data_IF_972961470170
#
_entry.id   IF_972961470170
#
_cell.length_a   1.000
_cell.length_b   1.000
_cell.length_c   1.000
_cell.angle_alpha   90.00
_cell.angle_beta   90.00
_cell.angle_gamma   90.00
#
_symmetry.space_group_name_H-M   'P 1'
#
loop_
_entity.id
_entity.type
_entity.pdbx_description
1 polymer ?
#
# COMPACT_ATOMS: atom_id res chain seq x y z
N UNK A 1 23.45 -9.92 4.44
CA UNK A 1 22.73 -9.22 4.00
C UNK A 1 23.32 -8.12 3.71
N UNK A 2 23.37 -7.71 2.79
CA UNK A 2 23.69 -6.23 2.66
C UNK A 2 22.55 -5.15 2.68
N UNK A 3 22.89 -3.89 3.36
CA UNK A 3 21.77 -3.05 3.39
C UNK A 3 21.21 -2.71 2.08
N UNK A 4 21.95 -3.00 0.68
CA UNK A 4 20.79 -3.06 -0.30
C UNK A 4 20.18 -3.67 -0.77
N UNK A 5 20.29 -5.15 -0.24
CA UNK A 5 19.49 -6.40 -0.20
C UNK A 5 18.11 -6.26 0.39
N UNK A 6 18.57 -5.49 1.90
CA UNK A 6 17.10 -5.07 2.56
C UNK A 6 16.67 -4.07 1.98
N UNK A 7 17.45 -2.89 1.91
CA UNK A 7 16.51 -1.90 0.69
C UNK A 7 15.47 -2.70 -0.09
N UNK A 8 16.26 -3.38 -1.21
CA UNK A 8 16.02 -3.69 -2.69
C UNK A 8 14.21 -4.89 -1.91
N UNK A 9 14.45 -5.14 -0.89
CA UNK A 9 13.35 -6.76 -0.37
C UNK A 9 12.01 -4.98 0.31
N UNK A 10 12.58 -4.59 0.88
CA UNK A 10 11.55 -3.23 2.02
C UNK A 10 10.50 -2.93 0.18
N UNK A 11 11.35 -1.98 -0.96
CA UNK A 11 10.59 -1.94 -1.79
C UNK A 11 9.94 -2.91 -2.20
N UNK A 12 10.06 -4.08 -2.79
CA UNK A 12 9.19 -5.32 -2.87
C UNK A 12 7.94 -5.48 -2.09
N UNK A 13 8.06 -5.55 -1.03
CA UNK A 13 7.02 -5.17 -0.09
C UNK A 13 5.74 -4.35 -0.33
N UNK A 14 6.83 -2.95 -0.75
CA UNK A 14 5.69 -1.98 -0.96
C UNK A 14 4.75 -2.01 -2.05
N UNK A 15 5.67 -2.07 -3.14
CA UNK A 15 5.06 -2.56 -4.77
C UNK A 15 3.94 -3.86 -4.19
N UNK A 16 4.01 -4.88 -3.46
CA UNK A 16 3.18 -5.52 -3.40
C UNK A 16 2.47 -5.18 -2.44
N UNK A 17 2.16 -4.14 -1.54
CA UNK A 17 1.23 -3.43 -0.70
C UNK A 17 0.56 -2.68 -1.49
N UNK A 18 0.74 -1.87 -2.58
CA UNK A 18 0.28 -1.12 -3.21
C UNK A 18 -0.61 -2.21 -4.95
N UNK A 19 -0.18 -3.24 -4.97
CA UNK A 19 -0.64 -4.10 -5.69
C UNK A 19 -2.44 -4.55 -4.78
N UNK A 20 -1.79 -5.25 -3.63
CA UNK A 20 -3.24 -5.38 -3.08
C UNK A 20 -3.97 -4.19 -3.05
N UNK A 21 -3.66 -3.18 -2.59
CA UNK A 21 -4.06 -2.03 -2.25
C UNK A 21 -5.16 -1.93 -3.86
N UNK A 22 -4.81 -2.22 -5.47
CA UNK A 22 -5.58 -1.84 -6.12
C UNK A 22 -7.04 -2.82 -6.34
N UNK A 23 -6.46 -4.56 -5.79
CA UNK A 23 -7.19 -5.78 -5.76
C UNK A 23 -8.53 -5.12 -4.56
N UNK A 24 -7.85 -4.65 -3.31
CA UNK A 24 -9.70 -4.17 -2.57
C UNK A 24 -9.90 -3.12 -3.27
N UNK A 25 -9.32 -2.36 -3.79
CA UNK A 25 -10.49 -0.92 -4.78
C UNK A 25 -11.36 -1.98 -5.29
N UNK A 26 -10.62 -2.75 -6.40
CA UNK A 26 -11.67 -3.90 -7.38
C UNK A 26 -13.14 -4.59 -6.29
N UNK A 27 -12.10 -4.76 -5.41
CA UNK A 27 -13.15 -5.83 -4.87
C UNK A 27 -14.53 -5.12 -3.69
N UNK A 28 -14.18 -3.44 -3.41
CA UNK A 28 -14.99 -2.75 -3.10
C UNK A 28 -16.02 -2.57 -4.53
N UNK A 29 -16.00 -2.06 -5.49
CA UNK A 29 -16.37 -1.71 -6.46
C UNK A 29 -17.66 -2.84 -7.21
N UNK A 30 -16.79 -4.39 -7.00
CA UNK A 30 -17.33 -5.61 -7.30
C UNK A 30 -18.46 -5.63 -6.28
N UNK A 31 -18.42 -5.36 -4.82
CA UNK A 31 -19.34 -5.53 -3.64
C UNK A 31 -20.86 -5.47 -3.98
N UNK A 32 -21.49 -6.66 -4.16
CA UNK A 32 -22.92 -6.97 -4.03
C UNK A 32 -24.04 -6.63 -2.80
N UNK A 33 -22.90 -6.77 -1.34
CA UNK A 33 -23.28 -6.25 -0.04
C UNK A 33 -22.65 -5.58 0.74
N UNK A 34 -22.99 -4.82 1.57
CA UNK A 34 -22.57 -3.81 2.63
C UNK A 34 -21.30 -4.22 3.22
N UNK A 35 -21.48 -5.80 3.75
CA UNK A 35 -20.35 -6.03 4.54
C UNK A 35 -19.31 -6.66 3.90
N UNK A 36 -19.46 -6.94 2.51
CA UNK A 36 -18.67 -7.55 1.16
C UNK A 36 -17.80 -6.14 1.39
N UNK A 37 -18.26 -5.26 0.88
CA UNK A 37 -18.00 -3.67 0.91
C UNK A 37 -17.28 -3.16 2.57
N UNK A 38 -17.39 -3.42 3.01
CA UNK A 38 -16.79 -2.96 4.64
C UNK A 38 -15.53 -3.83 5.12
N UNK A 39 -15.67 -5.06 4.54
CA UNK A 39 -14.17 -5.89 4.95
C UNK A 39 -13.61 -5.41 3.78
N UNK A 40 -13.80 -4.98 2.68
CA UNK A 40 -12.88 -4.54 1.19
C UNK A 40 -12.52 -3.59 1.44
N UNK A 41 -12.90 -2.37 2.15
CA UNK A 41 -12.48 -1.39 2.85
C UNK A 41 -11.88 -1.29 4.06
N UNK A 42 -11.91 -1.99 4.80
CA UNK A 42 -11.11 -2.44 6.31
C UNK A 42 -9.27 -2.84 5.43
N UNK A 43 -9.57 -3.65 4.59
CA UNK A 43 -8.47 -4.48 4.38
C UNK A 43 -7.50 -3.35 3.09
N UNK A 44 -8.09 -2.40 2.49
CA UNK A 44 -7.51 -1.19 1.63
C UNK A 44 -6.90 -0.65 3.15
N UNK A 45 -7.81 0.48 3.86
CA UNK A 45 -7.17 0.97 4.62
C UNK A 45 -5.85 0.29 4.81
N UNK A 46 -5.94 -0.74 5.55
CA UNK A 46 -5.24 -1.18 6.04
C UNK A 46 -3.10 -1.45 5.60
N UNK A 47 -4.01 -1.58 3.78
CA UNK A 47 -2.73 -1.71 3.41
C UNK A 47 -2.41 -0.76 2.59
N UNK A 48 -2.62 0.31 2.81
CA UNK A 48 -2.76 2.28 2.58
C UNK A 48 -1.63 2.22 4.11
N UNK A 49 -1.53 1.74 5.43
CA UNK A 49 -1.16 2.01 5.97
C UNK A 49 0.39 1.21 5.92
N UNK A 50 0.06 -0.13 5.58
CA UNK A 50 1.60 -0.57 5.81
C UNK A 50 2.61 0.33 4.40
N UNK A 51 2.00 0.64 3.31
CA UNK A 51 2.69 1.27 1.91
C UNK A 51 2.98 2.10 2.31
N UNK A 52 2.64 2.89 3.30
CA UNK A 52 2.87 4.65 4.23
C UNK A 52 4.14 4.17 4.85
N UNK A 53 4.00 3.24 6.04
CA UNK A 53 4.97 2.94 6.63
C UNK A 53 6.91 2.23 5.65
N UNK A 54 6.15 1.65 5.10
CA UNK A 54 7.34 1.12 3.48
C UNK A 54 7.84 2.31 3.38
N UNK A 55 7.42 3.56 2.59
CA UNK A 55 7.43 4.86 1.83
C UNK A 55 8.16 5.57 3.00
N UNK A 56 8.03 5.28 4.20
CA UNK A 56 8.89 6.37 5.49
C UNK A 56 9.99 5.49 5.65
N UNK A 57 10.01 4.56 5.81
CA UNK A 57 11.90 3.60 5.34
C UNK A 57 12.25 3.67 4.55
N UNK A 58 11.74 3.85 3.72
CA UNK A 58 12.51 4.05 1.99
C UNK A 58 13.02 4.89 2.22
N UNK A 59 12.54 6.59 2.99
CA UNK A 59 12.54 8.12 2.52
C UNK A 59 12.19 8.24 1.40
N UNK A 60 11.65 7.39 0.63
CA UNK A 60 10.39 7.86 -0.90
C UNK A 60 9.50 8.56 -0.21
N UNK A 61 9.13 9.41 0.58
CA UNK A 61 7.97 10.27 0.82
C UNK A 61 7.58 10.73 -0.81
N UNK A 62 6.20 10.42 -1.04
CA UNK A 62 5.52 11.38 -1.93
C UNK A 62 5.36 12.62 -1.23
N UNK A 63 6.54 13.07 -1.50
CA UNK A 63 6.52 15.19 -0.67
C UNK A 63 5.89 15.73 -1.45
N UNK A 64 3.93 16.15 -1.47
CA UNK A 64 3.60 16.72 -2.46
C UNK A 64 3.93 18.37 -2.59
N UNK A 65 5.22 18.76 -1.56
CA UNK A 65 5.99 20.08 -1.79
C UNK A 65 6.99 19.72 -2.50
N UNK A 66 7.58 18.92 -3.22
CA UNK A 66 8.50 19.59 -4.36
C UNK A 66 8.52 19.51 -5.52
N UNK A 67 7.04 19.74 -6.25
CA UNK A 67 6.67 21.31 -6.86
C UNK A 67 6.91 22.59 -7.17
N UNK A 68 7.67 22.96 -6.00
CA UNK A 68 7.46 24.57 -5.76
C UNK A 68 8.88 25.63 -5.94
#
# INVERSE_FOLDING_TARGET
MDANDIMGRIRTARDHALEQEREERQRIADADTADKQGAASVRLATRQAVREALDDILGESTDPAQNG
#
